data_IF_720474529396
#
_entry.id   IF_720474529396
#
_cell.length_a   1.000
_cell.length_b   1.000
_cell.length_c   1.000
_cell.angle_alpha   90.00
_cell.angle_beta   90.00
_cell.angle_gamma   90.00
#
_symmetry.space_group_name_H-M   'P 1'
#
loop_
_entity.id
_entity.type
_entity.pdbx_description
1 polymer ?
#
# COMPACT_ATOMS: atom_id res chain seq x y z
N UNK A 1 -64.42 31.52 -1.99
CA UNK A 1 -63.52 30.33 -2.55
C UNK A 1 -61.98 30.66 -2.76
N UNK A 2 -61.15 30.79 -2.03
CA UNK A 2 -59.67 30.98 -2.24
C UNK A 2 -59.18 29.85 -2.73
N UNK A 3 -58.72 30.27 -3.82
CA UNK A 3 -57.73 29.02 -5.14
C UNK A 3 -56.42 29.03 -3.79
N UNK A 4 -56.14 27.46 -4.01
CA UNK A 4 -54.79 27.49 -3.39
C UNK A 4 -53.79 28.08 -3.93
N UNK A 5 -53.20 28.51 -3.31
CA UNK A 5 -52.09 28.87 -3.97
C UNK A 5 -51.30 27.86 -3.32
N UNK A 6 -50.96 27.76 -4.95
CA UNK A 6 -49.47 26.18 -5.33
C UNK A 6 -48.49 27.03 -5.11
N UNK A 7 -47.42 26.71 -3.93
CA UNK A 7 -46.33 27.36 -3.97
C UNK A 7 -45.73 27.02 -4.84
N UNK A 8 -44.97 28.08 -5.52
CA UNK A 8 -44.01 28.12 -6.60
C UNK A 8 -42.45 27.28 -6.43
N UNK A 9 -42.22 26.45 -6.75
CA UNK A 9 -41.27 25.25 -7.00
C UNK A 9 -40.31 26.00 -6.41
N UNK A 10 -39.04 25.42 -5.53
CA UNK A 10 -38.09 25.74 -5.02
C UNK A 10 -37.05 26.42 -6.00
N UNK A 11 -36.16 27.38 -6.12
CA UNK A 11 -35.30 27.12 -6.91
C UNK A 11 -34.08 25.69 -6.61
N UNK A 12 -33.96 25.80 -8.17
CA UNK A 12 -32.46 24.72 -8.04
C UNK A 12 -32.12 24.50 -6.97
N UNK A 13 -30.99 25.39 -6.84
CA UNK A 13 -29.90 25.57 -5.60
C UNK A 13 -30.58 24.90 -3.92
N UNK A 14 -31.98 25.43 -4.01
CA UNK A 14 -32.87 25.14 -2.69
C UNK A 14 -33.10 23.47 -2.66
N UNK A 15 -33.51 23.05 -3.61
CA UNK A 15 -33.73 21.89 -3.94
C UNK A 15 -32.28 21.30 -3.56
N UNK A 16 -31.19 21.83 -4.58
CA UNK A 16 -30.15 20.28 -4.14
C UNK A 16 -29.40 20.98 -2.60
N UNK A 17 -29.58 21.98 -1.90
CA UNK A 17 -28.90 22.00 -0.35
C UNK A 17 -29.98 21.21 0.55
N UNK A 18 -31.28 20.92 0.12
CA UNK A 18 -32.64 20.12 0.57
C UNK A 18 -31.82 18.58 0.57
N UNK A 19 -31.81 18.22 -0.76
CA UNK A 19 -31.36 17.00 -0.95
C UNK A 19 -29.92 16.80 -0.39
N UNK A 20 -28.12 17.36 -0.23
CA UNK A 20 -27.68 17.44 0.63
C UNK A 20 -27.55 17.50 2.09
N UNK A 21 -28.88 18.17 2.34
CA UNK A 21 -28.60 17.97 3.78
C UNK A 21 -29.34 16.70 4.14
N UNK A 22 -29.92 16.10 3.22
CA UNK A 22 -30.97 14.93 3.97
C UNK A 22 -30.64 13.48 3.53
N UNK A 23 -28.99 13.90 2.41
CA UNK A 23 -28.21 13.01 2.50
C UNK A 23 -27.24 12.74 3.78
N UNK A 24 -26.93 14.28 4.50
CA UNK A 24 -26.10 13.93 5.37
C UNK A 24 -26.55 13.26 6.67
N UNK A 25 -28.23 13.88 6.32
CA UNK A 25 -28.59 13.35 8.04
C UNK A 25 -29.35 11.69 7.89
N UNK A 26 -29.36 11.24 6.82
CA UNK A 26 -30.18 9.98 6.68
C UNK A 26 -28.96 8.69 6.48
N UNK A 27 -27.72 9.45 5.90
CA UNK A 27 -26.42 8.26 5.98
C UNK A 27 -25.74 8.58 6.84
N UNK A 28 -26.02 9.59 8.12
CA UNK A 28 -25.66 9.31 9.43
C UNK A 28 -26.43 8.33 10.14
N UNK A 29 -27.98 8.54 10.36
CA UNK A 29 -28.93 7.82 10.80
C UNK A 29 -28.75 6.45 10.58
N UNK A 30 -28.36 5.68 8.65
CA UNK A 30 -27.47 4.29 8.50
C UNK A 30 -26.34 3.82 9.65
N UNK A 31 -25.63 4.63 9.27
CA UNK A 31 -23.90 4.48 10.27
C UNK A 31 -24.71 4.17 11.84
N UNK A 32 -25.37 4.99 12.27
CA UNK A 32 -25.50 4.69 13.42
C UNK A 32 -25.88 3.18 13.57
N UNK A 33 -27.60 3.85 12.87
CA UNK A 33 -28.29 2.39 13.13
C UNK A 33 -27.45 0.85 12.50
N UNK A 34 -26.33 0.76 11.67
CA UNK A 34 -25.57 -0.23 11.36
C UNK A 34 -24.55 -0.71 12.62
N UNK A 35 -24.21 0.14 12.88
CA UNK A 35 -23.74 0.45 14.31
C UNK A 35 -24.10 -0.59 15.44
N UNK A 36 -25.55 -0.13 15.54
CA UNK A 36 -25.72 -0.29 17.31
C UNK A 36 -27.09 -1.60 16.62
N UNK A 37 -27.26 -2.16 15.24
CA UNK A 37 -27.71 -3.93 15.42
C UNK A 37 -26.39 -4.66 15.75
N UNK A 38 -25.31 -4.50 15.09
CA UNK A 38 -24.27 -5.43 15.20
C UNK A 38 -24.31 -5.30 17.12
N UNK A 39 -23.55 -3.94 17.30
CA UNK A 39 -23.74 -3.52 19.08
C UNK A 39 -24.77 -4.35 19.94
N UNK A 40 -26.02 -3.95 19.57
CA UNK A 40 -27.06 -4.53 20.40
C UNK A 40 -26.94 -6.29 20.30
N UNK A 41 -26.91 -7.09 19.43
CA UNK A 41 -26.18 -8.42 19.39
C UNK A 41 -24.85 -9.09 20.50
N UNK A 42 -24.17 -7.87 19.89
CA UNK A 42 -22.87 -8.18 20.72
C UNK A 42 -22.68 -7.93 22.24
N UNK A 43 -23.68 -7.31 22.84
CA UNK A 43 -23.82 -6.53 24.08
C UNK A 43 -24.81 -7.57 24.49
N UNK A 44 -25.65 -7.99 23.91
CA UNK A 44 -26.05 -9.12 24.67
C UNK A 44 -25.96 -10.21 24.64
N UNK A 45 -24.46 -10.64 23.99
CA UNK A 45 -24.20 -12.16 23.59
C UNK A 45 -22.85 -11.65 25.12
N UNK A 46 -22.18 -10.40 25.04
CA UNK A 46 -21.20 -10.32 26.30
C UNK A 46 -22.36 -10.25 27.32
N UNK A 47 -23.23 -9.58 27.40
CA UNK A 47 -24.08 -9.94 28.57
C UNK A 47 -24.73 -11.38 29.46
N UNK A 48 -24.47 -12.36 28.49
CA UNK A 48 -24.88 -14.02 28.51
C UNK A 48 -23.44 -14.74 29.21
N UNK A 49 -22.86 -14.63 28.20
CA UNK A 49 -22.03 -15.39 28.22
C UNK A 49 -20.45 -14.89 29.14
N UNK A 50 -20.65 -13.59 28.84
CA UNK A 50 -19.12 -13.15 30.32
C UNK A 50 -20.04 -12.70 31.45
N UNK A 51 -20.66 -11.95 31.35
CA UNK A 51 -21.53 -11.73 32.67
C UNK A 51 -22.24 -12.57 33.55
N UNK A 52 -22.80 -13.31 32.88
CA UNK A 52 -23.49 -14.22 33.79
C UNK A 52 -23.06 -15.75 33.68
N UNK A 53 -21.89 -16.06 32.36
CA UNK A 53 -21.47 -17.03 32.82
C UNK A 53 -22.07 -18.50 31.90
N UNK A 54 -22.68 -18.04 30.95
CA UNK A 54 -24.15 -18.87 30.41
C UNK A 54 -24.00 -19.43 29.56
N UNK A 55 -23.96 -20.39 28.71
CA UNK A 55 -24.22 -20.62 27.36
C UNK A 55 -25.30 -19.77 26.54
N UNK A 56 -24.94 -19.64 24.88
CA UNK A 56 -25.50 -19.17 24.18
C UNK A 56 -26.45 -19.67 23.72
N UNK A 57 -27.99 -19.34 24.50
CA UNK A 57 -29.20 -20.05 24.56
C UNK A 57 -30.12 -18.56 23.36
N UNK A 58 -31.10 -19.51 23.24
CA UNK A 58 -32.46 -18.32 23.52
C UNK A 58 -31.96 -17.59 24.41
N UNK A 59 -32.50 -15.89 24.77
CA UNK A 59 -32.84 -15.12 23.59
C UNK A 59 -32.51 -14.03 23.32
N UNK A 60 -30.50 -14.93 23.13
CA UNK A 60 -30.30 -13.89 22.45
C UNK A 60 -29.77 -14.25 20.81
N UNK A 61 -29.91 -15.27 20.21
CA UNK A 61 -29.98 -15.41 19.15
C UNK A 61 -31.14 -14.80 18.69
N UNK A 62 -32.19 -14.49 18.82
CA UNK A 62 -33.50 -14.18 18.71
C UNK A 62 -33.12 -12.61 18.08
N UNK A 63 -32.80 -11.63 19.03
CA UNK A 63 -32.48 -10.08 19.06
C UNK A 63 -31.19 -10.38 17.83
N UNK A 64 -30.33 -11.37 17.62
CA UNK A 64 -29.42 -10.84 16.44
C UNK A 64 -30.31 -11.20 15.98
N UNK A 65 -30.87 -12.02 15.10
CA UNK A 65 -31.81 -12.26 13.93
C UNK A 65 -32.61 -11.45 13.51
N UNK A 66 -33.08 -10.22 14.52
CA UNK A 66 -33.91 -8.71 14.20
C UNK A 66 -32.84 -8.22 14.16
N UNK A 67 -32.03 -7.89 14.16
CA UNK A 67 -30.92 -6.54 13.89
C UNK A 67 -30.62 -7.31 12.85
N UNK A 68 -29.49 -8.72 12.52
CA UNK A 68 -29.07 -8.62 11.16
C UNK A 68 -30.09 -8.32 10.22
N UNK A 69 -31.63 -9.08 10.32
CA UNK A 69 -32.11 -8.64 9.44
C UNK A 69 -32.47 -7.07 8.60
N UNK A 70 -32.69 -6.30 10.01
CA UNK A 70 -32.51 -4.83 9.39
C UNK A 70 -31.50 -4.47 8.30
N UNK A 71 -30.39 -4.90 8.83
CA UNK A 71 -29.05 -4.92 8.21
C UNK A 71 -29.49 -5.52 6.24
N UNK A 72 -30.08 -6.83 6.41
CA UNK A 72 -30.24 -7.26 5.28
C UNK A 72 -31.68 -7.98 5.20
N UNK A 73 -32.55 -7.83 4.45
CA UNK A 73 -33.52 -8.65 3.97
C UNK A 73 -34.07 -8.69 2.57
N UNK A 74 -34.31 -10.03 2.14
CA UNK A 74 -34.48 -10.33 0.76
C UNK A 74 -36.03 -10.12 -0.16
N UNK A 75 -36.96 -9.99 1.10
CA UNK A 75 -38.18 -9.44 1.00
C UNK A 75 -38.45 -8.36 0.33
N UNK A 76 -36.91 -7.53 0.83
CA UNK A 76 -37.40 -6.07 -0.27
C UNK A 76 -39.04 -4.99 0.16
N UNK A 77 -38.94 -4.94 1.41
CA UNK A 77 -40.54 -4.61 1.81
C UNK A 77 -40.10 -2.83 2.26
N UNK A 78 -38.96 -2.25 1.79
CA UNK A 78 -38.61 -0.94 2.00
C UNK A 78 -38.27 -0.83 3.51
N UNK A 79 -37.74 -1.82 4.41
CA UNK A 79 -37.76 -1.57 5.82
C UNK A 79 -36.36 -1.84 6.40
N UNK A 80 -35.33 -2.53 5.62
CA UNK A 80 -34.32 -2.42 5.74
C UNK A 80 -33.21 -1.38 5.75
N UNK A 81 -32.33 -1.34 6.34
CA UNK A 81 -31.44 0.18 6.89
C UNK A 81 -31.28 0.67 5.26
N UNK A 82 -30.42 -0.10 4.07
CA UNK A 82 -30.34 0.20 3.22
C UNK A 82 -31.57 0.93 2.45
N UNK A 83 -32.51 0.10 2.38
CA UNK A 83 -33.72 0.91 1.39
C UNK A 83 -34.25 1.85 1.90
N UNK A 84 -34.40 2.18 3.64
CA UNK A 84 -34.61 2.98 4.18
C UNK A 84 -33.79 4.42 3.62
N UNK A 85 -32.56 4.20 3.62
CA UNK A 85 -31.53 5.28 3.08
C UNK A 85 -32.00 6.04 1.50
N UNK A 86 -32.02 4.59 0.75
CA UNK A 86 -32.47 4.98 -0.92
C UNK A 86 -33.60 5.80 -0.90
N UNK A 87 -34.84 5.10 0.11
CA UNK A 87 -36.22 5.76 -0.19
C UNK A 87 -36.13 7.53 0.17
N UNK A 88 -35.32 7.56 1.59
CA UNK A 88 -34.93 9.11 2.00
C UNK A 88 -33.89 9.86 0.89
N UNK A 89 -33.05 9.27 0.27
CA UNK A 89 -32.56 9.83 -0.53
C UNK A 89 -33.40 10.47 -1.72
N UNK A 90 -33.78 9.50 -2.85
CA UNK A 90 -35.02 9.39 -3.57
C UNK A 90 -35.57 10.44 -3.79
N UNK A 91 -36.94 10.54 -2.41
CA UNK A 91 -37.62 11.41 -2.16
C UNK A 91 -37.22 13.05 -2.36
N UNK A 92 -35.66 12.98 -2.16
CA UNK A 92 -35.36 14.35 -1.92
C UNK A 92 -34.02 14.71 -2.97
N UNK A 93 -34.03 13.99 -3.72
CA UNK A 93 -32.81 13.81 -4.56
C UNK A 93 -33.38 13.42 -6.32
N UNK A 94 -34.43 12.44 -6.34
CA UNK A 94 -34.78 12.11 -7.21
C UNK A 94 -35.70 13.54 -8.39
N UNK A 95 -34.65 13.44 -9.66
CA UNK A 95 -35.81 14.12 -10.58
C UNK A 95 -37.01 13.54 -10.66
N UNK A 96 -38.05 14.54 -10.58
CA UNK A 96 -39.63 14.13 -11.18
C UNK A 96 -40.11 14.00 -9.51
N UNK A 97 -39.15 14.03 -8.45
CA UNK A 97 -40.03 14.26 -7.36
C UNK A 97 -40.71 15.74 -6.94
N UNK A 98 -41.65 15.59 -6.18
CA UNK A 98 -42.27 16.85 -5.63
C UNK A 98 -41.30 17.55 -4.54
N UNK A 99 -41.04 18.96 -5.03
CA UNK A 99 -40.14 20.01 -4.70
C UNK A 99 -38.78 19.50 -5.51
N UNK A 100 -38.14 18.66 -5.97
CA UNK A 100 -37.17 18.34 -6.70
C UNK A 100 -36.90 19.03 -7.86
N UNK A 101 -36.04 19.99 -7.82
CA UNK A 101 -35.46 20.89 -9.09
C UNK A 101 -33.98 21.41 -9.78
N UNK A 102 -33.28 20.14 -9.12
CA UNK A 102 -31.94 19.95 -9.61
C UNK A 102 -32.40 18.74 -10.96
N UNK A 103 -30.92 18.81 -11.51
CA UNK A 103 -30.52 17.36 -12.21
C UNK A 103 -29.74 16.67 -11.97
N UNK A 104 -29.81 15.13 -12.05
CA UNK A 104 -28.80 14.22 -11.74
C UNK A 104 -27.59 14.68 -12.03
N UNK A 105 -27.49 15.42 -12.94
CA UNK A 105 -25.91 15.92 -13.05
C UNK A 105 -25.32 16.61 -11.98
N UNK A 106 -26.21 17.55 -11.43
CA UNK A 106 -25.94 18.39 -9.91
C UNK A 106 -25.71 17.90 -9.20
N UNK A 107 -25.83 16.62 -8.46
CA UNK A 107 -25.95 16.01 -8.22
C UNK A 107 -23.94 15.16 -7.85
N UNK A 108 -24.38 14.27 -9.23
CA UNK A 108 -23.24 13.41 -8.99
C UNK A 108 -21.87 14.17 -9.67
N UNK A 109 -22.26 15.68 -9.55
CA UNK A 109 -20.87 16.79 -10.09
C UNK A 109 -20.55 17.63 -10.89
N UNK A 110 -21.40 16.54 -12.45
CA UNK A 110 -21.04 17.32 -13.55
C UNK A 110 -21.96 18.35 -14.13
N UNK A 111 -22.62 18.95 -12.87
CA UNK A 111 -24.12 19.75 -13.54
C UNK A 111 -23.17 21.12 -13.54
N UNK A 112 -23.80 21.51 -14.81
CA UNK A 112 -23.69 23.17 -14.97
C UNK A 112 -24.52 24.27 -14.62
N UNK A 113 -25.85 24.05 -13.50
CA UNK A 113 -26.50 24.21 -14.07
C UNK A 113 -26.72 25.02 -12.16
N UNK A 114 -25.79 24.85 -11.75
CA UNK A 114 -25.53 25.70 -10.41
C UNK A 114 -24.28 26.48 -10.19
N UNK A 115 -24.10 27.08 -9.10
CA UNK A 115 -22.48 28.07 -8.85
C UNK A 115 -21.35 26.73 -7.65
N UNK A 116 -22.72 26.02 -6.92
CA UNK A 116 -21.67 25.19 -6.24
C UNK A 116 -22.61 23.95 -6.62
N UNK A 117 -22.18 23.16 -7.22
CA UNK A 117 -22.56 21.30 -7.20
C UNK A 117 -21.54 20.86 -6.18
N UNK A 118 -22.06 19.66 -5.86
CA UNK A 118 -21.64 18.71 -5.11
C UNK A 118 -20.27 18.51 -6.23
N UNK A 119 -19.12 18.85 -5.54
CA UNK A 119 -18.12 18.99 -5.97
C UNK A 119 -17.24 17.87 -5.51
N UNK A 120 -17.40 16.27 -6.25
CA UNK A 120 -17.12 14.97 -5.66
C UNK A 120 -15.94 14.74 -6.33
N UNK A 121 -14.65 15.08 -7.05
CA UNK A 121 -13.65 14.82 -7.79
C UNK A 121 -13.42 13.66 -7.18
N UNK A 122 -13.74 12.53 -8.24
CA UNK A 122 -13.33 11.43 -8.01
C UNK A 122 -13.75 10.32 -7.62
N UNK A 123 -15.48 10.55 -6.97
CA UNK A 123 -16.49 10.05 -6.95
C UNK A 123 -16.58 8.17 -7.53
N UNK A 124 -16.79 8.31 -9.17
CA UNK A 124 -16.55 6.94 -9.28
C UNK A 124 -15.23 6.16 -8.75
N UNK A 125 -14.39 6.78 -9.00
CA UNK A 125 -13.10 6.28 -8.07
C UNK A 125 -12.50 5.63 -6.75
N UNK A 126 -13.73 6.30 -6.22
CA UNK A 126 -13.77 6.35 -4.35
C UNK A 126 -15.21 5.30 -4.51
N UNK A 127 -15.93 5.36 -5.07
CA UNK A 127 -17.32 4.31 -5.32
C UNK A 127 -16.78 2.92 -5.59
N UNK A 128 -16.05 2.81 -7.07
CA UNK A 128 -15.12 1.27 -6.91
C UNK A 128 -14.96 0.74 -5.66
N UNK A 129 -14.46 1.37 -4.77
CA UNK A 129 -14.25 0.76 -3.89
C UNK A 129 -15.00 0.06 -2.96
N UNK A 130 -16.24 -0.19 -3.43
CA UNK A 130 -17.61 -0.20 -2.32
C UNK A 130 -18.41 -1.41 -3.12
N UNK A 131 -17.69 -1.84 -4.12
CA UNK A 131 -18.33 -2.05 -5.47
C UNK A 131 -19.06 -1.71 -6.40
N UNK A 132 -19.27 -1.91 -7.74
CA UNK A 132 -19.80 -1.07 -8.67
C UNK A 132 -19.30 -1.38 -10.39
N UNK A 133 -19.93 -0.98 -11.14
CA UNK A 133 -19.06 -0.83 -12.80
C UNK A 133 -18.13 -0.07 -12.69
N UNK A 134 -17.59 0.88 -12.03
CA UNK A 134 -16.84 1.95 -12.29
C UNK A 134 -16.90 3.42 -12.62
N UNK A 135 -18.61 3.64 -12.66
CA UNK A 135 -18.93 4.52 -12.75
C UNK A 135 -20.04 5.09 -12.10
N UNK A 136 -20.36 6.01 -11.87
CA UNK A 136 -21.88 6.41 -11.35
C UNK A 136 -22.02 7.11 -12.25
N UNK A 137 -23.32 6.90 -12.66
CA UNK A 137 -24.61 7.21 -13.71
C UNK A 137 -25.67 7.34 -13.66
N UNK A 138 -26.63 6.69 -12.47
CA UNK A 138 -27.57 6.69 -11.76
C UNK A 138 -27.40 7.28 -10.35
N UNK A 139 -28.37 7.87 -9.73
CA UNK A 139 -28.26 8.22 -8.58
C UNK A 139 -28.40 6.94 -7.61
N UNK A 140 -29.67 6.12 -8.68
CA UNK A 140 -29.30 5.12 -7.40
C UNK A 140 -28.19 3.94 -7.41
N UNK A 141 -26.97 4.16 -8.13
CA UNK A 141 -25.95 3.66 -7.38
C UNK A 141 -24.77 4.61 -6.59
N UNK A 142 -25.21 5.99 -6.76
CA UNK A 142 -24.54 7.13 -6.13
C UNK A 142 -25.26 6.92 -4.50
N UNK A 143 -26.79 6.21 -4.19
CA UNK A 143 -26.93 6.58 -2.83
C UNK A 143 -26.48 4.63 -2.33
N UNK A 144 -25.83 3.46 -3.15
CA UNK A 144 -25.48 2.66 -2.98
C UNK A 144 -24.38 2.60 -2.21
N UNK A 145 -23.45 3.40 -3.04
CA UNK A 145 -22.05 3.84 -2.59
C UNK A 145 -21.98 4.81 -1.40
N UNK A 146 -23.02 5.57 -0.94
CA UNK A 146 -22.84 6.62 -0.40
C UNK A 146 -23.53 5.54 1.30
N UNK A 147 -24.30 4.96 0.95
CA UNK A 147 -24.93 3.51 1.75
C UNK A 147 -23.65 2.53 2.33
N UNK A 148 -22.77 2.04 1.34
CA UNK A 148 -21.21 1.14 1.65
C UNK A 148 -20.37 1.85 2.31
N UNK A 149 -19.77 3.10 1.89
CA UNK A 149 -18.85 3.64 2.85
C UNK A 149 -19.24 4.38 4.01
N UNK A 150 -20.66 4.62 4.40
CA UNK A 150 -20.75 4.78 6.16
C UNK A 150 -21.26 3.33 6.32
N UNK A 151 -21.68 2.35 6.03
CA UNK A 151 -21.26 0.85 6.69
C UNK A 151 -19.71 0.83 6.60
N UNK A 152 -18.94 1.28 5.87
CA UNK A 152 -17.81 0.96 6.56
C UNK A 152 -17.02 1.65 7.12
N UNK A 153 -17.21 2.97 7.57
CA UNK A 153 -17.31 4.07 9.03
C UNK A 153 -17.99 3.08 10.14
N UNK A 154 -19.44 2.46 9.73
CA UNK A 154 -19.54 1.73 11.32
C UNK A 154 -19.24 0.25 11.07
N UNK A 155 -18.62 -0.21 10.45
CA UNK A 155 -17.49 -1.88 10.87
C UNK A 155 -16.06 -0.90 10.99
N UNK A 156 -15.79 0.02 10.82
CA UNK A 156 -14.42 0.75 11.62
C UNK A 156 -14.60 0.43 12.99
N UNK A 157 -15.81 1.20 13.58
CA UNK A 157 -16.38 1.47 14.74
C UNK A 157 -16.54 0.42 15.87
N UNK A 158 -16.96 -0.90 14.85
CA UNK A 158 -17.31 -1.86 15.12
C UNK A 158 -15.92 -2.91 15.71
N UNK A 159 -14.88 -2.62 14.89
CA UNK A 159 -13.46 -3.39 14.95
C UNK A 159 -12.65 -2.96 16.46
N UNK A 160 -13.03 -1.29 16.31
CA UNK A 160 -12.28 -0.23 17.38
C UNK A 160 -13.22 -0.64 18.72
N UNK A 161 -14.12 -1.18 18.31
CA UNK A 161 -14.94 -0.93 19.77
C UNK A 161 -15.12 -2.78 20.35
N UNK A 162 -14.89 -3.69 19.08
CA UNK A 162 -15.44 -4.76 19.51
C UNK A 162 -14.28 -5.71 19.25
N UNK A 163 -12.88 -5.77 19.64
CA UNK A 163 -12.05 -6.24 19.17
C UNK A 163 -11.63 -8.12 18.58
N UNK A 164 -12.63 -8.22 19.06
CA UNK A 164 -12.62 -9.83 19.25
C UNK A 164 -14.30 -10.19 18.09
N UNK A 165 -15.22 -9.24 17.65
CA UNK A 165 -16.57 -9.04 17.00
C UNK A 165 -16.09 -10.55 15.85
N UNK A 166 -15.10 -10.98 15.02
CA UNK A 166 -15.34 -12.31 14.60
C UNK A 166 -15.47 -12.86 15.27
N UNK A 167 -14.68 -13.11 16.00
CA UNK A 167 -14.84 -14.76 17.06
C UNK A 167 -16.92 -14.77 17.29
N UNK A 168 -17.13 -14.12 18.23
CA UNK A 168 -18.12 -13.68 18.46
C UNK A 168 -18.95 -14.17 17.84
N UNK A 169 -18.99 -13.60 16.47
CA UNK A 169 -20.47 -13.57 15.63
C UNK A 169 -20.08 -14.66 14.49
N UNK A 170 -18.75 -15.00 14.60
CA UNK A 170 -19.15 -16.81 14.13
C UNK A 170 -19.85 -17.93 14.94
N UNK A 171 -19.79 -17.65 16.35
CA UNK A 171 -20.39 -18.68 17.54
C UNK A 171 -21.82 -17.87 17.12
N UNK A 172 -22.58 -17.02 17.45
CA UNK A 172 -23.29 -15.84 17.00
C UNK A 172 -24.22 -16.70 15.68
N UNK A 173 -23.20 -16.69 14.61
CA UNK A 173 -24.07 -17.60 13.16
C UNK A 173 -24.28 -19.03 13.56
N UNK A 174 -23.13 -19.72 13.97
CA UNK A 174 -24.13 -21.16 14.66
C UNK A 174 -24.79 -21.56 15.33
N UNK A 175 -25.57 -20.42 16.73
CA UNK A 175 -26.20 -20.25 17.13
C UNK A 175 -27.78 -20.36 16.61
N UNK A 176 -27.26 -18.84 15.54
CA UNK A 176 -28.46 -18.45 14.94
C UNK A 176 -29.33 -19.77 14.24
N UNK A 177 -28.49 -20.74 13.23
CA UNK A 177 -28.62 -21.68 12.21
C UNK A 177 -29.38 -22.65 13.00
N UNK A 178 -28.87 -22.94 14.44
CA UNK A 178 -29.90 -23.71 15.18
C UNK A 178 -31.57 -23.46 15.24
N UNK A 179 -31.69 -21.99 14.93
CA UNK A 179 -32.90 -22.19 15.63
C UNK A 179 -34.00 -22.28 14.00
N UNK A 180 -35.04 -22.45 14.97
CA UNK A 180 -36.39 -22.83 13.60
C UNK A 180 -37.23 -21.46 12.83
N UNK A 181 -37.04 -21.56 11.56
CA UNK A 181 -37.82 -20.12 11.45
C UNK A 181 -39.12 -20.32 11.24
N UNK A 182 -39.81 -19.28 12.02
CA UNK A 182 -41.51 -19.27 12.13
C UNK A 182 -41.70 -19.58 10.70
N UNK A 183 -43.12 -20.68 10.41
CA UNK A 183 -43.99 -20.82 9.40
C UNK A 183 -44.65 -19.79 8.28
N UNK A 184 -44.23 -18.60 9.44
CA UNK A 184 -44.98 -17.79 8.48
C UNK A 184 -43.71 -16.33 7.86
N UNK A 185 -42.65 -17.26 8.12
CA UNK A 185 -41.59 -16.21 7.37
C UNK A 185 -40.21 -17.05 6.76
N UNK A 186 -40.21 -18.38 6.30
CA UNK A 186 -39.02 -19.41 6.38
C UNK A 186 -37.85 -18.82 6.25
N UNK A 187 -37.91 -17.42 5.91
CA UNK A 187 -36.62 -17.21 5.15
C UNK A 187 -35.76 -16.08 6.29
N UNK A 188 -36.69 -15.82 7.26
CA UNK A 188 -36.05 -15.11 8.31
C UNK A 188 -34.70 -15.43 9.17
N UNK A 189 -34.26 -16.18 9.17
CA UNK A 189 -33.09 -16.66 9.83
C UNK A 189 -32.19 -16.40 8.70
N UNK A 190 -32.29 -17.32 7.32
CA UNK A 190 -31.12 -17.17 6.26
C UNK A 190 -30.76 -15.57 6.05
N UNK A 191 -32.36 -14.99 5.74
CA UNK A 191 -31.70 -13.72 5.77
C UNK A 191 -30.89 -12.72 6.63
N UNK A 192 -31.36 -12.89 8.03
CA UNK A 192 -30.30 -12.51 9.05
C UNK A 192 -29.09 -12.75 9.17
N UNK A 193 -28.69 -14.75 8.64
CA UNK A 193 -27.32 -15.08 8.60
C UNK A 193 -26.67 -14.28 7.53
N UNK A 194 -27.51 -14.45 6.43
CA UNK A 194 -26.85 -13.25 5.33
C UNK A 194 -26.20 -12.27 5.65
N UNK A 195 -27.31 -11.44 6.68
CA UNK A 195 -26.85 -10.21 7.04
C UNK A 195 -25.17 -10.43 7.94
N UNK A 196 -25.83 -11.17 8.70
CA UNK A 196 -24.14 -11.28 9.79
C UNK A 196 -23.54 -11.60 8.87
N UNK A 197 -23.34 -12.49 7.95
CA UNK A 197 -21.93 -13.13 6.83
C UNK A 197 -21.42 -11.80 6.18
N UNK A 198 -22.78 -10.98 6.10
CA UNK A 198 -22.10 -9.90 4.70
C UNK A 198 -21.69 -8.77 6.01
N UNK A 199 -21.69 -8.57 7.25
CA UNK A 199 -21.14 -7.67 8.29
C UNK A 199 -19.65 -8.62 8.32
N UNK A 200 -19.56 -9.79 8.85
CA UNK A 200 -18.20 -10.70 8.85
C UNK A 200 -17.35 -10.34 7.70
N UNK A 201 -17.68 -10.67 6.28
CA UNK A 201 -17.29 -10.34 4.97
C UNK A 201 -16.46 -9.13 5.36
N UNK A 202 -17.05 -8.30 5.98
CA UNK A 202 -16.92 -6.63 5.55
C UNK A 202 -15.72 -6.14 6.77
N UNK A 203 -16.04 -7.09 7.81
CA UNK A 203 -15.04 -6.90 9.06
C UNK A 203 -13.35 -7.41 8.53
N UNK A 204 -13.80 -8.83 7.84
CA UNK A 204 -12.47 -9.70 7.82
C UNK A 204 -11.89 -9.18 6.33
N UNK A 205 -12.69 -8.24 6.03
CA UNK A 205 -12.03 -7.72 4.56
C UNK A 205 -11.48 -8.80 3.57
N UNK A 206 -10.80 -8.43 2.49
CA UNK A 206 -10.40 -9.15 1.16
C UNK A 206 -9.45 -10.33 1.35
N UNK A 207 -8.48 -10.53 2.60
CA UNK A 207 -7.77 -11.04 3.08
C UNK A 207 -8.26 -13.14 3.25
N UNK A 208 -9.55 -12.47 4.30
CA UNK A 208 -10.33 -13.63 4.79
C UNK A 208 -9.33 -14.27 5.55
N UNK A 209 -8.36 -13.94 6.59
CA UNK A 209 -7.57 -14.46 7.58
C UNK A 209 -8.30 -14.37 8.77
N UNK A 210 -9.75 -14.15 9.11
CA UNK A 210 -10.49 -13.88 10.30
C UNK A 210 -10.20 -13.44 11.38
N UNK A 211 -8.93 -12.03 10.70
CA UNK A 211 -9.09 -10.83 11.07
C UNK A 211 -9.70 -9.58 10.78
N UNK A 212 -9.84 -8.57 11.68
CA UNK A 212 -9.98 -7.53 10.84
C UNK A 212 -9.23 -6.89 10.45
N UNK A 213 -9.97 -6.41 9.06
CA UNK A 213 -8.74 -6.00 7.95
C UNK A 213 -9.77 -4.60 7.10
N UNK A 214 -10.81 -4.18 7.63
CA UNK A 214 -11.60 -3.50 7.52
C UNK A 214 -10.83 -2.26 6.34
N UNK A 215 -11.17 -2.29 5.22
CA UNK A 215 -11.24 -1.21 4.25
C UNK A 215 -12.55 -0.54 3.43
N UNK A 216 -12.11 1.04 4.20
CA UNK A 216 -12.96 2.00 3.77
C UNK A 216 -12.03 2.77 3.09
N UNK A 217 -11.98 2.46 1.77
CA UNK A 217 -12.05 4.03 0.47
C UNK A 217 -10.60 4.03 0.83
N UNK A 218 -9.40 3.63 1.30
CA UNK A 218 -8.40 4.20 1.75
C UNK A 218 -7.45 3.35 0.60
N UNK A 219 -6.81 4.38 -0.63
CA UNK A 219 -5.55 4.34 -1.70
C UNK A 219 -5.34 2.68 -1.83
N UNK A 220 -6.01 1.55 -2.52
CA UNK A 220 -5.96 0.38 -3.08
C UNK A 220 -4.56 0.20 -3.40
N UNK A 221 -3.64 -0.20 -2.85
CA UNK A 221 -1.93 -0.64 -2.60
C UNK A 221 -1.75 -0.53 -3.87
N UNK A 222 -2.26 -0.42 -5.64
CA UNK A 222 -2.06 -1.21 -6.52
C UNK A 222 -0.69 -1.73 -6.97
N UNK A 223 0.33 -1.13 -6.13
CA UNK A 223 1.90 -1.51 -6.00
C UNK A 223 1.67 -3.02 -6.12
N UNK A 224 2.85 -3.13 -7.21
CA UNK A 224 3.24 -4.95 -7.60
C UNK A 224 4.35 -5.44 -6.70
N UNK A 225 3.94 -4.96 -6.02
CA UNK A 225 5.90 -5.81 -4.86
C UNK A 225 4.99 -6.65 -4.45
N UNK A 226 6.41 -7.47 -4.42
CA UNK A 226 6.15 -8.69 -3.82
C UNK A 226 7.14 -9.12 -2.83
N UNK A 227 7.42 -9.91 -1.79
CA UNK A 227 7.96 -9.88 -0.89
C UNK A 227 9.56 -10.31 -0.96
N UNK A 228 10.40 -10.49 -2.28
CA UNK A 228 11.41 -10.46 -2.28
C UNK A 228 11.81 -9.12 -3.09
N UNK A 229 10.70 -8.51 -3.55
CA UNK A 229 11.05 -6.89 -4.27
C UNK A 229 11.38 -5.72 -2.94
N UNK A 230 11.08 -6.10 -2.05
CA UNK A 230 11.07 -5.52 -0.99
C UNK A 230 12.01 -6.02 0.21
N UNK A 231 12.72 -4.84 0.90
CA UNK A 231 14.25 -5.10 2.18
C UNK A 231 13.19 -6.20 3.41
N UNK A 232 14.71 -6.34 3.94
CA UNK A 232 14.23 -7.47 5.55
C UNK A 232 14.20 -6.58 6.05
N UNK A 233 13.40 -7.03 7.34
CA UNK A 233 13.07 -5.51 8.02
C UNK A 233 11.96 -4.59 7.90
N UNK A 234 11.31 -4.39 6.56
CA UNK A 234 10.54 -3.22 6.36
C UNK A 234 9.24 -4.15 5.93
N UNK A 235 7.97 -3.86 5.72
CA UNK A 235 6.80 -4.41 5.94
C UNK A 235 6.39 -3.01 4.72
N UNK A 236 5.48 -3.59 3.60
CA UNK A 236 5.06 -3.60 2.75
C UNK A 236 3.30 -3.59 2.73
N UNK A 237 2.37 -2.51 1.89
CA UNK A 237 0.98 -3.22 1.07
C UNK A 237 0.91 -3.32 -0.14
N UNK A 238 -0.11 -4.54 -0.86
CA UNK A 238 -0.02 -4.22 -2.18
C UNK A 238 -1.29 -4.72 -2.13
N UNK A 239 -2.45 -4.96 -3.46
CA UNK A 239 -3.70 -5.05 -4.15
C UNK A 239 -3.94 -6.59 -3.58
N UNK A 240 -3.27 -7.43 -2.61
CA UNK A 240 -3.95 -8.57 -2.52
C UNK A 240 -3.45 -8.46 -0.98
N UNK A 241 -2.63 -8.08 -0.59
CA UNK A 241 -2.10 -7.65 1.34
C UNK A 241 -1.54 -6.78 1.67
N UNK A 242 -1.86 -6.68 3.02
CA UNK A 242 -1.71 -5.90 3.77
C UNK A 242 -0.13 -6.35 5.06
N UNK A 243 0.63 -5.14 5.42
CA UNK A 243 1.79 -5.72 6.19
C UNK A 243 2.51 -6.55 5.41
N UNK A 244 2.42 -7.74 4.72
CA UNK A 244 3.95 -8.21 4.65
C UNK A 244 5.00 -7.60 4.61
N UNK A 245 5.92 -8.63 5.07
CA UNK A 245 7.34 -8.42 5.06
C UNK A 245 8.11 -8.95 4.08
N UNK A 246 9.13 -7.80 3.84
CA UNK A 246 9.80 -7.62 2.89
C UNK A 246 11.14 -9.05 3.47
N UNK A 247 11.32 -9.47 2.13
CA UNK A 247 13.04 -10.74 2.00
C UNK A 247 13.92 -10.33 1.15
N UNK A 248 14.26 -9.48 0.45
CA UNK A 248 15.00 -9.00 -0.15
C UNK A 248 16.14 -8.70 0.94
N UNK A 249 17.55 -9.63 0.63
CA UNK A 249 18.62 -8.65 1.34
C UNK A 249 19.64 -8.00 1.36
N UNK A 250 20.05 -7.15 2.39
CA UNK A 250 20.69 -6.10 1.74
C UNK A 250 22.32 -6.47 2.08
N UNK A 251 22.96 -6.07 0.60
CA UNK A 251 23.93 -6.69 0.62
C UNK A 251 25.30 -4.82 1.01
N UNK A 252 24.22 -4.17 1.18
CA UNK A 252 25.75 -2.91 1.62
C UNK A 252 25.90 -2.26 0.66
N UNK A 253 27.40 -1.96 1.10
CA UNK A 253 28.74 -1.50 -0.23
C UNK A 253 29.35 -3.04 -0.60
N UNK A 254 29.12 -3.13 -1.98
CA UNK A 254 30.08 -4.81 -2.36
C UNK A 254 31.29 -4.13 -3.10
N UNK A 255 32.82 -4.60 -2.76
CA UNK A 255 33.60 -4.36 -3.52
C UNK A 255 34.15 -5.11 -4.30
N UNK A 256 34.06 -5.30 -5.82
CA UNK A 256 34.39 -6.48 -6.63
C UNK A 256 35.74 -5.58 -7.24
N UNK A 257 36.94 -6.74 -6.67
CA UNK A 257 38.32 -6.68 -7.93
C UNK A 257 38.29 -7.53 -8.63
N UNK A 258 38.35 -6.91 -10.05
CA UNK A 258 38.46 -7.69 -11.57
C UNK A 258 38.95 -8.73 -11.34
N UNK A 259 38.81 -10.07 -12.03
CA UNK A 259 39.80 -11.11 -12.57
C UNK A 259 39.19 -11.69 -13.64
N UNK A 260 40.38 -12.62 -14.27
CA UNK A 260 40.21 -13.46 -15.80
C UNK A 260 38.86 -14.07 -15.70
N UNK A 261 38.31 -14.07 -14.68
CA UNK A 261 36.56 -14.97 -15.00
C UNK A 261 35.69 -13.99 -14.49
N UNK A 262 34.39 -13.90 -14.40
CA UNK A 262 32.90 -13.19 -14.53
C UNK A 262 33.00 -13.73 -13.10
N UNK A 263 32.85 -12.19 -12.89
CA UNK A 263 32.29 -12.50 -11.18
C UNK A 263 30.67 -11.67 -10.68
N UNK A 264 29.93 -12.29 -10.05
CA UNK A 264 28.71 -12.77 -9.88
C UNK A 264 28.30 -12.04 -9.02
N UNK A 265 27.39 -11.10 -9.32
CA UNK A 265 26.81 -9.77 -8.34
C UNK A 265 25.78 -10.76 -7.49
N UNK A 266 26.21 -10.43 -6.20
CA UNK A 266 25.02 -11.14 -5.49
C UNK A 266 23.08 -10.72 -5.88
N UNK A 267 22.59 -11.16 -6.04
CA UNK A 267 21.11 -10.52 -5.58
C UNK A 267 20.55 -10.12 -5.03
N UNK A 268 20.32 -8.90 -3.98
CA UNK A 268 19.34 -7.94 -3.19
C UNK A 268 19.75 -6.58 -3.22
N UNK A 269 19.68 -5.96 -2.10
CA UNK A 269 19.74 -4.48 -2.29
C UNK A 269 21.58 -4.13 -2.08
N UNK A 270 21.87 -3.08 -3.12
CA UNK A 270 22.97 -2.54 -2.76
C UNK A 270 22.87 -1.17 -2.72
N UNK A 271 23.78 -0.77 -1.57
CA UNK A 271 23.67 1.12 -1.42
C UNK A 271 24.55 1.96 -2.12
N UNK A 272 24.30 1.59 -3.72
CA UNK A 272 25.40 2.39 -4.09
C UNK A 272 26.78 2.55 -3.85
N UNK A 273 27.13 2.59 -2.47
CA UNK A 273 28.33 3.12 -2.49
C UNK A 273 29.63 1.52 -2.45
N UNK A 274 29.12 0.80 -3.35
CA UNK A 274 29.96 -0.23 -3.58
C UNK A 274 31.04 0.35 -5.00
N UNK A 275 31.88 -0.66 -5.29
CA UNK A 275 32.60 -0.37 -6.44
C UNK A 275 33.60 -1.63 -7.04
N UNK A 276 33.69 -1.76 -8.10
CA UNK A 276 34.78 -2.63 -8.99
C UNK A 276 36.11 -1.40 -9.17
N UNK A 277 37.03 -2.44 -8.36
CA UNK A 277 38.33 -1.50 -8.00
C UNK A 277 38.97 -1.80 -9.59
N UNK A 278 39.13 -0.41 -10.05
CA UNK A 278 39.94 0.08 -11.10
C UNK A 278 41.72 -0.39 -10.80
N UNK A 279 42.36 -0.96 -11.99
CA UNK A 279 43.77 -1.25 -11.29
C UNK A 279 44.75 0.03 -12.55
N UNK A 280 45.51 1.04 -11.24
CA UNK A 280 46.52 1.69 -12.26
C UNK A 280 46.91 0.98 -12.95
N UNK A 281 48.01 0.15 -13.25
CA UNK A 281 48.58 -0.26 -14.01
C UNK A 281 47.88 -1.12 -15.44
N UNK A 282 46.47 -0.52 -15.71
CA UNK A 282 45.70 -0.72 -16.91
C UNK A 282 46.41 0.52 -17.95
N UNK A 283 47.31 0.73 -18.26
CA UNK A 283 48.09 1.46 -19.25
C UNK A 283 49.02 0.92 -20.06
N UNK A 284 48.84 1.64 -21.53
CA UNK A 284 49.18 0.67 -22.62
C UNK A 284 50.76 0.53 -22.48
N UNK A 285 51.54 0.86 -21.70
CA UNK A 285 53.06 0.41 -21.66
C UNK A 285 53.02 -0.42 -20.82
N UNK A 286 51.61 -1.54 -20.05
CA UNK A 286 51.81 -2.22 -19.24
C UNK A 286 51.09 -3.50 -20.58
N UNK A 287 50.61 -3.31 -21.47
CA UNK A 287 50.15 -4.17 -22.32
C UNK A 287 51.09 -4.50 -23.60
N UNK A 288 50.88 -5.77 -24.12
CA UNK A 288 51.30 -6.46 -24.70
C UNK A 288 50.45 -5.74 -26.45
N UNK A 289 51.79 -4.96 -27.12
CA UNK A 289 51.33 -4.55 -28.71
C UNK A 289 50.87 -5.58 -29.44
N UNK A 290 49.82 -5.23 -29.89
CA UNK A 290 48.32 -5.81 -30.55
C UNK A 290 47.47 -6.39 -29.73
N UNK A 291 47.59 -6.99 -28.56
CA UNK A 291 46.45 -6.57 -27.33
C UNK A 291 45.45 -5.43 -26.75
N UNK A 292 44.18 -5.50 -26.71
CA UNK A 292 43.58 -4.52 -25.78
C UNK A 292 42.40 -5.03 -25.13
N UNK A 293 43.08 -4.26 -23.77
CA UNK A 293 42.32 -4.61 -22.50
C UNK A 293 41.51 -3.55 -22.20
N UNK A 294 40.15 -3.57 -21.58
CA UNK A 294 38.64 -2.70 -21.89
C UNK A 294 39.32 -1.54 -22.59
N UNK A 295 39.23 -1.76 -23.96
CA UNK A 295 39.79 -0.36 -24.57
C UNK A 295 41.51 0.28 -24.39
N UNK A 296 41.90 -0.23 -23.96
CA UNK A 296 43.65 0.14 -23.63
C UNK A 296 44.29 -0.16 -24.70
N UNK A 297 44.47 0.28 -25.37
CA UNK A 297 45.64 -0.51 -26.54
C UNK A 297 47.13 -0.71 -26.22
N UNK A 298 47.64 -2.01 -26.02
CA UNK A 298 49.33 -1.85 -25.54
C UNK A 298 49.92 -1.48 -26.35
N UNK A 299 51.61 -1.20 -26.09
CA UNK A 299 52.33 -0.30 -26.58
C UNK A 299 53.80 -1.39 -26.40
N UNK A 300 53.46 -2.42 -25.79
CA UNK A 300 54.52 -2.82 -24.90
C UNK A 300 55.07 -4.09 -26.20
N UNK A 301 56.48 -4.21 -26.86
CA UNK A 301 57.41 -4.97 -27.80
C UNK A 301 57.79 -5.55 -27.22
N UNK A 302 57.66 -6.70 -27.04
CA UNK A 302 58.23 -7.95 -26.33
C UNK A 302 59.76 -8.40 -27.02
N UNK A 303 60.87 -8.10 -26.44
CA UNK A 303 62.08 -8.24 -26.94
C UNK A 303 62.46 -9.75 -27.08
N UNK A 304 62.24 -10.80 -28.53
CA UNK A 304 62.55 -11.72 -28.99
C UNK A 304 64.38 -11.76 -28.85
N UNK A 305 64.82 -12.10 -27.82
CA UNK A 305 66.44 -12.38 -27.44
C UNK A 305 66.81 -13.67 -26.79
N UNK A 306 67.05 -14.99 -27.31
CA UNK A 306 67.41 -15.63 -26.51
C UNK A 306 68.55 -15.21 -25.48
N UNK A 307 68.04 -15.45 -24.16
CA UNK A 307 69.57 -15.04 -23.55
C UNK A 307 70.60 -16.17 -23.16
N UNK A 308 71.05 -16.29 -24.29
CA UNK A 308 72.61 -17.18 -24.07
C UNK A 308 73.59 -16.85 -23.73
N UNK A 309 73.58 -17.31 -22.28
CA UNK A 309 74.43 -16.73 -20.96
C UNK A 309 76.04 -16.56 -21.73
N UNK A 310 76.55 -15.29 -21.95
CA UNK A 310 77.46 -15.05 -22.82
C UNK A 310 78.74 -15.06 -21.34
N UNK A 311 79.49 -15.95 -21.32
CA UNK A 311 80.74 -16.00 -20.15
C UNK A 311 81.01 -14.47 -20.21
N UNK A 312 81.22 -13.61 -19.62
CA UNK A 312 82.63 -12.56 -19.05
C UNK A 312 84.36 -12.49 -19.80
N UNK A 313 84.14 -12.31 -20.84
CA UNK A 313 85.04 -11.87 -22.16
C UNK A 313 85.96 -10.97 -21.34
N UNK A 314 87.06 -11.19 -20.08
CA UNK A 314 87.87 -9.98 -19.77
C UNK A 314 88.59 -8.97 -20.21
N UNK A 315 88.02 -7.99 -19.91
CA UNK A 315 88.77 -6.42 -20.01
C UNK A 315 89.87 -6.29 -20.46
N UNK A 316 90.39 -5.96 -22.03
CA UNK A 316 92.49 -5.63 -21.89
C UNK A 316 91.77 -4.05 -21.61
N UNK A 317 92.70 -3.05 -20.49
CA UNK A 317 92.61 -2.12 -20.47
C UNK A 317 93.36 -1.89 -21.65
N UNK A 318 93.45 -1.12 -22.73
CA UNK A 318 94.36 -0.51 -23.32
C UNK A 318 94.68 1.38 -22.89
N UNK A 319 95.88 1.36 -22.41
CA UNK A 319 96.70 2.58 -21.87
C UNK A 319 97.08 3.66 -23.21
N UNK A 320 96.63 4.92 -22.60
CA UNK A 320 97.21 6.27 -23.33
C UNK A 320 98.39 6.55 -22.88
N UNK A 321 99.26 7.02 -23.61
CA UNK A 321 100.61 7.50 -23.52
C UNK A 321 100.97 9.14 -22.88
N UNK A 322 101.51 9.68 -21.95
CA UNK A 322 101.46 10.75 -21.59
C UNK A 322 101.57 12.27 -22.40
N UNK A 323 101.00 13.03 -21.43
CA UNK A 323 101.64 14.46 -22.09
C UNK A 323 101.96 15.37 -20.50
N UNK A 324 103.16 16.14 -20.20
CA UNK A 324 103.32 16.53 -19.28
C UNK A 324 102.96 17.82 -19.15
N UNK A 325 102.42 18.00 -18.03
CA UNK A 325 102.81 19.43 -17.16
C UNK A 325 102.79 19.28 -15.41
N UNK A 326 103.64 20.30 -14.80
CA UNK A 326 104.92 20.04 -13.57
C UNK A 326 103.46 20.32 -12.50
N UNK A 327 104.90 19.63 -11.47
CA UNK A 327 104.64 20.25 -9.84
C UNK A 327 103.39 20.90 -9.09
N UNK A 328 102.98 20.37 -7.90
CA UNK A 328 103.77 20.05 -6.92
C UNK A 328 102.40 19.38 -5.73
N UNK A 329 103.16 18.38 -4.85
CA UNK A 329 102.42 18.07 -3.96
C UNK A 329 102.12 18.71 -3.11
N UNK A 330 100.51 18.55 -1.74
CA UNK A 330 100.64 17.68 -0.68
C UNK A 330 99.16 17.79 -0.58
N UNK A 331 98.70 16.55 -0.26
CA UNK A 331 98.70 15.41 1.05
C UNK A 331 97.14 15.84 2.17
N UNK A 332 96.43 14.75 2.40
CA UNK A 332 95.66 14.54 3.14
C UNK A 332 95.74 15.06 4.55
N UNK A 333 94.81 14.75 5.31
CA UNK A 333 93.91 14.31 5.70
C UNK A 333 92.46 14.60 6.72
N UNK A 334 91.24 14.39 6.57
CA UNK A 334 90.17 13.82 7.37
C UNK A 334 89.68 15.18 8.71
N UNK A 335 88.79 15.24 8.68
CA UNK A 335 87.73 14.94 9.73
C UNK A 335 86.30 14.85 9.48
N UNK A 336 85.62 13.62 9.83
CA UNK A 336 83.91 14.13 10.05
C UNK A 336 83.99 14.17 11.33
N UNK A 337 82.75 13.80 12.33
CA UNK A 337 81.17 14.24 11.42
C UNK A 337 80.65 15.22 12.38
N UNK A 338 78.72 15.11 11.93
CA UNK A 338 77.76 14.78 12.78
C UNK A 338 76.64 15.43 12.69
N UNK A 339 75.12 14.67 12.54
CA UNK A 339 74.07 15.18 12.71
C UNK A 339 73.54 16.13 13.06
N UNK A 340 72.16 16.91 12.75
CA UNK A 340 70.70 17.13 13.48
C UNK A 340 70.56 18.19 13.89
N UNK A 341 69.82 18.93 13.95
CA UNK A 341 68.23 18.20 14.18
C UNK A 341 67.21 19.03 13.40
N UNK A 342 65.52 18.15 13.68
CA UNK A 342 64.98 18.70 13.39
C UNK A 342 63.92 20.00 13.39
N UNK A 343 62.97 20.37 12.93
CA UNK A 343 61.57 20.33 13.58
C UNK A 343 60.50 20.63 12.26
N UNK A 344 59.18 20.30 13.37
CA UNK A 344 57.84 19.80 12.50
C UNK A 344 57.41 19.78 11.23
#
# INVERSE_FOLDING_TARGET
MGRPVTALPPPPATSLNTCQNTVKTASKTYADNDLNAVANCLNAVAGKVIKANAPLTTPVPVICVLQFRNIYDTRATGKSLGEKLTAAIDKKCAPGMLNVTHGVPDVLGPGAALSEPIEAENLDTWCTHFGGDGSIDTLHEWSDCVAASHACAAQQAIVTQYPRALEWLAEVRTAMLALTPPISDPNKISDAVAGLDAVVAAIDGPDDDGQPSVQCGGIVSTGTAVASSCLTGTTFSNGTAGGVAGTMPNNGAVTLTPSASDQVIAAGYHNGSGKCVGDTDLVSGNIKNGVNLFGVNGSVIQASGNAATRRPATCSRRRPSPTPAARGRARWRTTAPSRSPQAQ
#
